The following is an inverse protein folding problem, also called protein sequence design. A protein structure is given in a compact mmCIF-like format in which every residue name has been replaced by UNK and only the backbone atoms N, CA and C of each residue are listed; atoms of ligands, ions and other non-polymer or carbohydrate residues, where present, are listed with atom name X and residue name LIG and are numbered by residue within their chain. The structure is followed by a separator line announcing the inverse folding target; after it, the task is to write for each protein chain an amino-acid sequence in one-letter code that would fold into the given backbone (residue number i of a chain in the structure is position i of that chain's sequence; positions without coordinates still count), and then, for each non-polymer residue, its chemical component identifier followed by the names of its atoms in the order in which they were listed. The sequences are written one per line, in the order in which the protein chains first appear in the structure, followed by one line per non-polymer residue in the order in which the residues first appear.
data_IF_334879530494
#
_entry.id   IF_334879530494
#
_cell.length_a   1.000
_cell.length_b   1.000
_cell.length_c   1.000
_cell.angle_alpha   90.00
_cell.angle_beta   90.00
_cell.angle_gamma   90.00
#
_symmetry.space_group_name_H-M   'P 1'
#
loop_
_entity.id
_entity.type
_entity.pdbx_description
1 polymer ?
#
# COMPACT_ATOMS: atom_id res chain seq x y z
N UNK A 1 15.61 12.12 22.26
CA UNK A 1 14.35 11.55 21.59
C UNK A 1 14.96 10.76 20.11
N UNK A 2 14.71 9.60 19.54
CA UNK A 2 15.11 9.14 18.46
C UNK A 2 13.70 9.99 17.15
N UNK A 3 14.55 10.99 16.29
CA UNK A 3 13.36 11.03 15.11
C UNK A 3 13.79 10.20 14.07
N UNK A 4 12.55 9.60 13.81
CA UNK A 4 12.86 8.28 12.44
C UNK A 4 12.57 9.91 11.44
N UNK A 5 13.82 9.69 10.63
CA UNK A 5 13.97 10.54 9.16
C UNK A 5 13.23 9.40 8.03
N UNK A 6 12.61 9.91 7.10
CA UNK A 6 12.68 8.89 5.95
C UNK A 6 13.96 9.75 5.09
N UNK A 7 14.40 8.88 4.07
CA UNK A 7 15.61 9.15 3.39
C UNK A 7 14.66 8.69 1.79
N UNK A 8 14.02 9.86 1.88
CA UNK A 8 13.34 9.74 0.19
C UNK A 8 11.96 10.55 0.82
N UNK A 9 11.60 12.12 0.37
CA UNK A 9 10.98 12.77 0.06
C UNK A 9 9.34 12.42 0.07
N UNK A 10 8.86 12.55 1.94
CA UNK A 10 7.60 12.11 2.00
C UNK A 10 7.17 13.40 2.12
N UNK A 11 5.72 13.41 0.67
CA UNK A 11 4.59 14.76 0.63
C UNK A 11 3.55 14.61 1.57
N UNK A 12 3.45 13.66 3.10
CA UNK A 12 2.92 13.87 4.02
C UNK A 12 3.51 13.19 5.53
N UNK A 13 4.46 14.56 6.11
CA UNK A 13 4.85 13.89 7.81
C UNK A 13 3.96 14.08 8.66
N UNK A 14 2.77 14.58 8.75
CA UNK A 14 1.65 14.47 9.82
C UNK A 14 1.47 13.21 10.18
N UNK A 15 1.13 12.42 9.62
CA UNK A 15 0.60 10.76 9.44
C UNK A 15 1.67 9.70 10.14
N UNK A 16 2.77 10.26 9.77
CA UNK A 16 3.74 8.84 10.38
C UNK A 16 4.36 8.90 11.63
N UNK A 17 4.69 7.13 12.46
CA UNK A 17 4.84 7.35 13.57
C UNK A 17 6.25 7.24 13.59
N UNK A 18 7.16 7.12 14.95
CA UNK A 18 8.30 6.69 15.20
C UNK A 18 9.08 5.30 14.32
N UNK A 19 7.95 4.46 14.01
CA UNK A 19 8.02 2.83 13.86
C UNK A 19 7.13 2.80 12.34
N UNK A 20 6.55 4.02 11.73
CA UNK A 20 5.54 3.15 10.61
C UNK A 20 5.69 4.90 9.95
N UNK A 21 5.97 4.72 7.97
CA UNK A 21 5.71 5.52 7.62
C UNK A 21 4.72 5.60 6.46
N UNK A 22 4.35 6.77 6.90
CA UNK A 22 2.79 6.85 5.75
C UNK A 22 3.28 7.57 4.32
N UNK A 23 3.01 7.02 3.51
CA UNK A 23 2.64 7.34 1.85
C UNK A 23 0.80 7.77 1.89
N UNK A 24 0.91 9.05 1.49
CA UNK A 24 -0.24 9.50 1.38
C UNK A 24 -0.78 9.15 -0.64
N UNK A 25 0.04 8.77 -1.56
CA UNK A 25 0.02 8.10 -2.77
C UNK A 25 1.54 7.71 -2.87
N UNK A 26 0.96 6.17 -3.61
CA UNK A 26 2.23 5.65 -4.27
C UNK A 26 2.12 5.32 -5.93
N UNK A 27 3.07 5.95 -6.26
CA UNK A 27 3.36 5.50 -7.83
C UNK A 27 4.82 4.30 -8.12
N UNK A 28 5.19 4.49 -9.35
CA UNK A 28 6.11 3.54 -9.64
C UNK A 28 7.85 4.25 -9.15
N UNK A 29 7.07 5.39 -9.08
CA UNK A 29 8.28 6.70 -8.54
C UNK A 29 8.26 6.17 -6.67
N UNK A 30 7.51 5.36 -6.31
CA UNK A 30 7.95 5.56 -5.02
C UNK A 30 8.73 4.13 -4.81
N UNK A 31 9.45 3.80 -5.61
CA UNK A 31 9.97 2.22 -5.35
C UNK A 31 11.41 2.33 -4.59
N UNK A 32 11.75 2.05 -3.94
CA UNK A 32 13.19 2.08 -3.24
C UNK A 32 13.43 1.61 -1.91
N UNK A 33 14.43 1.87 -1.31
CA UNK A 33 15.18 1.60 0.03
C UNK A 33 14.38 2.56 1.04
N UNK A 34 13.07 2.38 2.04
CA UNK A 34 12.98 3.52 3.11
C UNK A 34 14.01 3.26 4.42
N UNK A 35 14.65 3.61 4.95
CA UNK A 35 15.15 3.28 6.34
C UNK A 35 14.39 4.38 7.00
N UNK A 36 14.14 3.56 8.45
CA UNK A 36 14.53 4.51 9.93
C UNK A 36 15.55 4.13 10.42
N UNK A 37 15.93 5.22 11.13
CA UNK A 37 17.22 5.73 11.96
C UNK A 37 16.36 6.49 13.49
N UNK A 38 17.71 5.36 14.51
CA UNK A 38 17.28 6.18 15.78
C UNK A 38 19.18 6.29 16.42
N UNK A 39 18.53 7.73 17.55
CA UNK A 39 20.00 8.42 17.38
C UNK A 39 19.85 8.52 18.84
N UNK A 40 20.78 8.12 20.11
CA UNK A 40 20.74 8.83 21.46
C UNK A 40 21.32 9.81 21.33
N UNK A 41 21.06 10.95 22.34
CA UNK A 41 21.39 11.88 23.06
C UNK A 41 22.96 11.78 24.14
N UNK A 42 23.87 12.49 24.29
CA UNK A 42 24.75 12.67 25.09
C UNK A 42 24.59 11.99 26.25
N UNK A 43 25.70 11.73 26.67
CA UNK A 43 27.27 11.68 26.13
C UNK A 43 27.66 10.39 25.61
N UNK A 44 27.09 9.34 25.05
CA UNK A 44 27.49 8.55 23.94
C UNK A 44 26.24 8.88 22.88
N UNK A 45 26.80 9.00 21.52
CA UNK A 45 25.46 9.03 20.60
C UNK A 45 25.54 7.59 20.23
N UNK A 46 24.80 7.12 20.11
CA UNK A 46 24.75 6.04 18.81
C UNK A 46 23.57 6.02 17.99
N UNK A 47 23.44 5.49 17.01
CA UNK A 47 23.00 5.49 15.73
C UNK A 47 22.75 4.16 15.30
N UNK A 48 21.56 4.13 15.60
CA UNK A 48 21.01 2.42 14.89
C UNK A 48 20.04 2.60 13.54
N UNK A 49 20.34 2.35 12.38
CA UNK A 49 19.61 2.59 10.92
C UNK A 49 18.54 0.68 10.75
N UNK A 50 17.59 0.92 10.66
CA UNK A 50 17.00 -0.26 9.93
C UNK A 50 16.63 0.08 8.56
N UNK A 51 17.02 -0.78 7.15
CA UNK A 51 16.19 -0.55 5.90
C UNK A 51 15.04 -1.62 5.77
N UNK A 52 14.43 -1.32 4.89
CA UNK A 52 13.56 -1.97 3.86
C UNK A 52 13.24 -1.54 2.24
N UNK A 53 13.15 -2.51 1.48
CA UNK A 53 12.89 -2.55 0.47
C UNK A 53 11.30 -2.28 -0.39
N UNK A 54 10.88 -1.08 -0.61
CA UNK A 54 9.14 -1.00 -0.93
C UNK A 54 9.26 -1.43 -2.76
N UNK A 55 8.51 -2.38 -3.07
CA UNK A 55 8.77 -2.65 -4.50
C UNK A 55 7.38 -2.13 -4.85
N UNK A 56 6.73 -2.24 -6.05
CA UNK A 56 5.34 -1.75 -6.47
C UNK A 56 4.88 -2.18 -7.94
N UNK A 57 3.84 -3.41 -7.92
CA UNK A 57 3.57 -4.44 -8.88
C UNK A 57 2.00 -3.72 -9.83
N UNK A 58 2.07 -4.01 -10.90
CA UNK A 58 0.69 -3.63 -11.65
C UNK A 58 -0.11 -4.72 -11.55
N UNK A 59 -1.26 -5.25 -11.34
CA UNK A 59 -2.13 -6.31 -11.77
C UNK A 59 -1.96 -6.89 -12.96
N UNK A 60 -1.94 -8.47 -13.38
CA UNK A 60 -2.01 -9.28 -14.21
C UNK A 60 -3.28 -9.22 -14.93
N UNK A 61 -3.65 -9.28 -16.27
CA UNK A 61 -4.84 -9.65 -17.19
C UNK A 61 -4.24 -10.88 -17.62
N UNK A 62 -5.35 -12.29 -17.23
CA UNK A 62 -5.58 -13.26 -18.08
C UNK A 62 -6.89 -13.61 -18.87
N UNK A 63 -7.00 -14.31 -19.59
CA UNK A 63 -7.98 -15.16 -20.37
C UNK A 63 -8.70 -14.57 -21.46
N UNK A 64 -7.83 -13.03 -21.97
CA UNK A 64 -7.86 -12.58 -23.18
C UNK A 64 -7.35 -12.95 -24.51
N UNK A 65 -8.56 -12.73 -25.58
CA UNK A 65 -8.13 -13.46 -26.76
C UNK A 65 -7.03 -12.72 -27.96
N UNK A 66 -6.28 -12.63 -28.55
CA UNK A 66 -5.87 -12.09 -29.63
C UNK A 66 -6.65 -11.48 -30.49
N UNK A 67 -7.36 -11.59 -30.80
CA UNK A 67 -8.95 -10.67 -31.15
C UNK A 67 -10.39 -10.91 -30.86
N UNK A 68 -11.08 -9.82 -31.28
CA UNK A 68 -12.97 -10.00 -30.66
C UNK A 68 -13.39 -9.20 -31.87
N UNK A 69 -14.61 -10.11 -31.94
CA UNK A 69 -15.50 -9.37 -32.95
C UNK A 69 -17.11 -8.55 -32.16
N UNK A 70 -17.57 -7.87 -32.41
CA UNK A 70 -19.10 -7.43 -32.08
C UNK A 70 -19.93 -8.77 -31.92
N UNK A 71 -20.39 -9.16 -30.47
CA UNK A 71 -21.01 -9.99 -30.69
C UNK A 71 -20.12 -10.89 -29.72
N UNK A 72 -18.81 -11.04 -29.49
CA UNK A 72 -18.15 -12.18 -28.94
C UNK A 72 -18.37 -11.87 -27.14
N UNK A 73 -17.76 -12.79 -26.52
CA UNK A 73 -17.93 -12.70 -24.89
C UNK A 73 -16.48 -12.76 -24.14
N UNK A 74 -15.96 -11.33 -24.18
CA UNK A 74 -15.00 -11.18 -23.47
C UNK A 74 -15.06 -11.76 -21.70
N UNK A 75 -14.17 -12.64 -20.98
CA UNK A 75 -13.75 -13.53 -20.30
C UNK A 75 -12.70 -13.26 -19.09
N UNK A 76 -11.72 -12.55 -18.87
CA UNK A 76 -11.25 -11.97 -18.22
C UNK A 76 -10.33 -12.23 -16.98
N UNK A 77 -9.50 -12.42 -16.38
CA UNK A 77 -9.14 -12.35 -14.87
C UNK A 77 -8.12 -11.61 -14.57
N UNK A 78 -7.94 -10.54 -14.12
CA UNK A 78 -7.45 -9.62 -12.60
C UNK A 78 -6.78 -10.27 -11.82
N UNK A 79 -5.94 -9.99 -11.66
CA UNK A 79 -4.92 -11.24 -10.50
C UNK A 79 -3.78 -9.89 -9.89
N UNK A 80 -4.19 -9.51 -8.57
CA UNK A 80 -3.36 -8.70 -8.12
C UNK A 80 -1.72 -9.13 -7.98
N UNK A 81 -1.10 -8.88 -7.54
CA UNK A 81 0.52 -8.95 -6.82
C UNK A 81 0.24 -9.22 -5.50
N UNK A 82 0.84 -10.25 -4.70
CA UNK A 82 0.89 -10.25 -2.83
C UNK A 82 1.66 -8.77 -2.52
N UNK A 83 0.51 -8.12 -1.97
CA UNK A 83 0.78 -6.91 -1.04
C UNK A 83 0.20 -7.45 0.69
N UNK A 84 0.22 -6.18 1.44
CA UNK A 84 -0.05 -5.59 2.29
C UNK A 84 0.06 -4.09 2.48
N UNK A 85 -1.44 -3.76 3.22
CA UNK A 85 -2.90 -4.09 2.78
C UNK A 85 -3.09 -4.95 1.44
N UNK A 86 -4.26 -5.61 1.45
CA UNK A 86 -4.54 -6.34 0.38
C UNK A 86 -4.95 -5.32 -0.39
N UNK A 87 -4.43 -6.19 -1.94
CA UNK A 87 -5.26 -4.96 -2.73
C UNK A 87 -6.48 -4.84 -2.99
N UNK A 88 -7.27 -3.81 -3.67
CA UNK A 88 -8.30 -3.90 -4.50
C UNK A 88 -8.34 -3.62 -5.61
N UNK A 89 -9.19 -4.55 -6.72
CA UNK A 89 -9.21 -4.64 -7.82
C UNK A 89 -10.44 -4.31 -8.54
N UNK A 90 -10.06 -2.62 -9.92
CA UNK A 90 -10.95 -2.60 -10.41
C UNK A 90 -11.28 -2.66 -11.92
N UNK A 91 -12.11 -2.42 -12.39
CA UNK A 91 -12.04 -2.57 -14.11
C UNK A 91 -12.31 -0.94 -15.05
N UNK A 92 -12.20 -1.24 -16.16
CA UNK A 92 -12.64 -0.20 -16.55
C UNK A 92 -12.67 -0.73 -18.24
N UNK A 93 -13.77 0.06 -18.61
CA UNK A 93 -13.78 -0.58 -20.10
C UNK A 93 -13.86 0.89 -21.08
N UNK A 94 -12.87 1.00 -21.94
CA UNK A 94 -12.63 2.16 -22.73
C UNK A 94 -13.04 3.43 -21.23
N UNK A 95 -11.85 3.42 -20.59
CA UNK A 95 -11.54 4.33 -19.51
C UNK A 95 -12.10 4.55 -18.90
N UNK A 96 -13.62 3.77 -18.75
CA UNK A 96 -15.20 3.91 -17.86
C UNK A 96 -15.31 3.04 -16.91
N UNK A 97 -15.84 3.03 -15.74
CA UNK A 97 -16.45 1.83 -14.85
C UNK A 97 -17.15 1.20 -15.24
N UNK A 98 -17.20 0.15 -15.17
CA UNK A 98 -18.18 -0.87 -15.84
C UNK A 98 -19.67 -1.01 -15.48
N UNK A 99 -20.90 -0.97 -16.26
CA UNK A 99 -21.91 -0.58 -16.47
C UNK A 99 -22.45 -2.23 -15.61
N UNK A 100 -24.02 -1.78 -15.15
CA UNK A 100 -24.64 -3.42 -14.19
C UNK A 100 -24.80 -4.45 -15.60
N UNK A 101 -24.25 -3.91 -16.81
CA UNK A 101 -24.69 -5.30 -17.69
C UNK A 101 -23.15 -6.56 -17.55
N UNK A 102 -22.22 -5.71 -17.05
CA UNK A 102 -21.15 -6.52 -16.87
C UNK A 102 -20.92 -7.71 -15.67
N UNK A 103 -20.87 -8.25 -15.85
CA UNK A 103 -21.17 -9.54 -14.96
C UNK A 103 -19.06 -9.40 -13.95
N UNK A 104 -18.98 -8.84 -12.81
CA UNK A 104 -17.87 -9.21 -12.17
C UNK A 104 -17.92 -9.30 -10.72
N UNK A 105 -16.52 -10.71 -10.75
CA UNK A 105 -17.01 -11.32 -9.38
C UNK A 105 -15.43 -11.24 -8.41
N UNK A 106 -15.41 -11.03 -7.52
CA UNK A 106 -14.25 -11.06 -6.73
C UNK A 106 -14.14 -12.37 -5.54
N UNK A 107 -12.71 -12.48 -5.71
CA UNK A 107 -12.21 -13.70 -5.31
C UNK A 107 -11.85 -13.01 -3.78
N UNK A 108 -12.20 -13.96 -3.12
CA UNK A 108 -11.64 -13.57 -1.87
C UNK A 108 -9.69 -13.80 -1.21
N UNK A 109 -9.26 -13.34 -0.41
CA UNK A 109 -7.88 -13.04 -0.23
C UNK A 109 -7.23 -14.52 -0.21
N UNK A 110 -6.19 -14.80 -1.11
CA UNK A 110 -5.48 -15.88 -0.66
C UNK A 110 -3.98 -15.39 0.26
N UNK A 111 -4.11 -15.80 1.20
CA UNK A 111 -2.90 -15.57 2.35
C UNK A 111 -1.41 -16.29 2.03
N UNK A 112 -0.21 -15.73 1.75
CA UNK A 112 1.18 -16.30 1.50
C UNK A 112 1.54 -16.44 2.35
N UNK A 113 2.55 -17.86 2.45
CA UNK A 113 3.57 -17.31 3.38
C UNK A 113 3.99 -16.66 4.02
N UNK A 114 4.82 -15.64 3.59
CA UNK A 114 5.57 -14.14 4.20
C UNK A 114 4.18 -13.27 4.87
N UNK A 115 3.07 -13.84 4.68
CA UNK A 115 2.11 -12.68 5.33
C UNK A 115 1.17 -12.29 4.45
N UNK A 116 1.60 -11.86 3.01
CA UNK A 116 1.12 -10.65 1.98
C UNK A 116 -0.37 -11.61 1.37
N UNK A 117 -1.22 -10.66 1.10
CA UNK A 117 -2.55 -11.12 0.21
C UNK A 117 -2.72 -10.62 -0.89
N UNK A 118 -3.19 -11.92 -2.02
CA UNK A 118 -3.18 -11.41 -2.98
C UNK A 118 -4.38 -11.64 -3.53
N UNK A 119 -4.94 -11.30 -4.23
CA UNK A 119 -7.08 -10.89 -5.08
C UNK A 119 -6.88 -11.38 -6.37
N UNK A 120 -7.85 -11.74 -7.01
CA UNK A 120 -8.43 -12.06 -8.15
C UNK A 120 -9.83 -11.14 -8.10
N UNK A 121 -10.49 -10.38 -9.43
CA UNK A 121 -11.29 -10.74 -9.85
C UNK A 121 -11.78 -10.86 -11.24
N UNK A 122 -12.68 -11.34 -11.84
CA UNK A 122 -12.85 -12.06 -12.96
C UNK A 122 -13.98 -10.63 -13.72
N UNK A 123 -14.11 -10.70 -15.00
CA UNK A 123 -15.07 -9.70 -15.85
C UNK A 123 -15.37 -10.57 -16.95
N UNK A 124 -16.95 -10.73 -16.59
CA UNK A 124 -17.82 -11.10 -18.28
C UNK A 124 -18.38 -10.44 -18.72
N UNK A 125 -18.12 -9.88 -20.14
CA UNK A 125 -19.37 -9.52 -21.01
C UNK A 125 -19.07 -9.44 -22.06
N UNK A 126 -20.31 -9.22 -23.07
CA UNK A 126 -20.68 -9.46 -24.54
C UNK A 126 -20.21 -8.01 -25.38
N UNK A 127 -19.70 -8.17 -26.34
CA UNK A 127 -19.14 -6.62 -26.69
C UNK A 127 -20.29 -6.49 -28.07
N UNK A 128 -20.88 -4.75 -27.47
CA UNK A 128 -21.51 -4.65 -28.54
C UNK A 128 -20.93 -3.74 -29.14
N UNK A 129 -21.98 -2.82 -30.13
CA UNK A 129 -21.16 -1.70 -31.11
C UNK A 129 -21.03 -0.82 -30.85
N UNK A 130 -21.70 -0.52 -29.46
CA UNK A 130 -21.31 0.98 -28.59
C UNK A 130 -20.21 0.49 -27.77
N UNK A 131 -19.62 -0.14 -27.57
CA UNK A 131 -18.61 -0.48 -27.12
C UNK A 131 -17.11 -0.39 -27.64
N UNK A 132 -17.50 -0.23 -28.68
CA UNK A 132 -16.94 0.02 -30.10
C UNK A 132 -16.18 1.20 -30.44
N UNK A 133 -14.92 1.54 -29.52
CA UNK A 133 -14.85 3.17 -30.23
C UNK A 133 -13.82 3.54 -30.95
N UNK A 134 -13.88 3.69 -32.38
CA UNK A 134 -12.99 3.81 -33.31
C UNK A 134 -12.73 2.69 -33.86
N UNK A 135 -13.17 1.12 -33.57
CA UNK A 135 -12.57 0.07 -33.99
C UNK A 135 -11.77 -0.68 -32.91
N UNK A 136 -11.65 0.06 -31.49
CA UNK A 136 -10.90 -0.28 -30.40
C UNK A 136 -11.69 -0.24 -29.02
N UNK A 137 -11.59 -1.42 -28.54
CA UNK A 137 -12.13 -1.95 -27.20
C UNK A 137 -10.98 -1.93 -26.31
N UNK A 138 -10.77 -1.19 -25.03
CA UNK A 138 -9.53 -0.71 -24.46
C UNK A 138 -9.72 -1.37 -22.99
N UNK A 139 -9.59 -3.19 -22.59
CA UNK A 139 -9.72 -3.28 -21.04
C UNK A 139 -8.59 -2.80 -20.30
N UNK A 140 -8.56 -2.37 -19.02
CA UNK A 140 -8.06 -2.54 -18.17
C UNK A 140 -8.45 -2.41 -17.13
N UNK A 141 -7.57 -3.18 -16.11
CA UNK A 141 -7.70 -3.31 -14.67
C UNK A 141 -6.39 -2.69 -13.76
N UNK A 142 -7.15 -2.08 -12.72
CA UNK A 142 -6.36 -1.17 -11.64
C UNK A 142 -6.14 -1.69 -10.29
N UNK A 143 -5.18 -1.96 -9.78
CA UNK A 143 -4.85 -2.30 -8.39
C UNK A 143 -4.64 -1.29 -7.54
N UNK A 144 -5.17 -1.02 -6.50
CA UNK A 144 -5.38 0.28 -5.51
C UNK A 144 -5.11 -0.65 -3.85
N UNK A 145 -4.13 -0.14 -3.30
CA UNK A 145 -3.56 -0.36 -1.71
C UNK A 145 -4.10 0.66 -0.90
N UNK A 146 -5.98 0.16 -0.58
CA UNK A 146 -6.03 0.77 0.36
C UNK A 146 -5.60 0.87 2.02
N UNK A 147 -5.28 1.68 2.95
CA UNK A 147 -5.46 1.47 3.94
C UNK A 147 -6.16 2.01 5.15
N UNK A 148 -6.89 0.85 5.40
CA UNK A 148 -8.35 1.36 6.04
C UNK A 148 -8.39 0.03 7.27
N UNK A 149 -6.72 -0.46 7.68
CA UNK A 149 -7.00 -0.65 9.04
C UNK A 149 -6.33 0.32 10.32
N UNK A 150 -7.15 0.56 10.89
CA UNK A 150 -6.24 1.15 12.49
C UNK A 150 -5.19 0.63 13.01
N UNK A 151 -4.42 1.32 13.19
CA UNK A 151 -3.24 0.81 14.32
C UNK A 151 -3.77 1.46 15.20
N UNK A 152 -3.66 1.30 16.64
CA UNK A 152 -3.52 1.77 17.84
C UNK A 152 -1.80 1.72 18.35
N UNK A 153 -1.06 2.96 18.18
CA UNK A 153 0.12 2.69 19.43
C UNK A 153 -0.10 3.12 20.74
N UNK A 154 0.83 1.81 21.27
CA UNK A 154 1.05 2.17 22.99
C UNK A 154 2.46 2.37 22.84
N UNK A 155 2.65 4.13 24.14
CA UNK A 155 3.72 4.17 24.53
C UNK A 155 4.29 4.23 25.77
N UNK A 156 5.43 2.93 26.29
CA UNK A 156 5.86 3.24 27.32
C UNK A 156 6.75 4.60 27.65
N UNK A 157 6.19 4.84 28.62
CA UNK A 157 6.54 6.57 29.02
C UNK A 157 7.72 5.96 30.23
N UNK A 158 8.67 5.52 30.31
CA UNK A 158 9.73 5.32 31.63
C UNK A 158 10.04 6.63 32.19
N UNK A 159 9.10 7.31 33.44
CA UNK A 159 9.42 7.96 34.37
C UNK A 159 10.86 7.73 34.54
N UNK A 160 11.47 9.30 34.54
CA UNK A 160 13.11 8.96 35.33
C UNK A 160 12.33 9.42 36.81
N UNK A 161 13.64 8.06 37.29
CA UNK A 161 13.41 7.84 38.78
C UNK A 161 14.04 9.40 39.35
N UNK A 162 13.30 10.33 39.87
CA UNK A 162 13.94 11.05 40.64
C UNK A 162 14.79 10.90 42.31
N UNK A 163 16.20 10.83 42.05
CA UNK A 163 16.75 11.21 43.29
C UNK A 163 16.39 11.67 44.16
N UNK A 164 16.14 11.44 45.41
CA UNK A 164 16.02 12.40 46.15
C UNK A 164 17.43 13.52 46.23
N UNK A 165 17.05 14.79 46.20
CA UNK A 165 17.83 15.92 46.14
C UNK A 165 18.27 16.26 48.27
N UNK A 166 19.78 15.76 48.18
CA UNK A 166 19.92 16.06 49.41
C UNK A 166 20.09 17.55 49.54
N UNK A 167 19.73 18.07 50.57
CA UNK A 167 20.04 19.54 50.95
C UNK A 167 21.08 19.46 52.10
N UNK A 168 22.35 20.52 51.83
CA UNK A 168 22.96 20.69 53.12
C UNK A 168 22.68 20.87 54.18
N UNK A 169 22.84 20.20 55.44
CA UNK A 169 22.69 20.65 56.86
C UNK A 169 24.03 21.91 56.99
N UNK A 170 23.06 23.33 57.33
CA UNK A 170 23.55 24.16 57.80
C UNK A 170 24.18 23.76 59.10
N UNK A 171 24.69 23.91 59.38
CA UNK A 171 25.67 23.95 61.01
C UNK A 171 25.33 25.00 61.52
N UNK A 172 24.76 24.58 62.56
CA UNK A 172 24.83 25.54 64.35
C UNK A 172 25.44 24.82 64.82
#
# INVERSE_FOLDING_TARGET
MGLCVTVGRPRSPLKSTKNVVYLSRTDINSEGVYGCEVSTEGPSYQTVRGEKEMRIYGPMIQGLSTSYHVGDVVNATCYSRPSRPRAMLRWYINNLAPSGLHQITHSGPVRHDNGLQSVSSNIQFTIRQTDVARGRLELRCMAYVLQTESRTSEELVMGDRVQPVRYPKRNT
#
